data_IF_486609598126
#
_entry.id   IF_486609598126
#
_cell.length_a   1.000
_cell.length_b   1.000
_cell.length_c   1.000
_cell.angle_alpha   90.00
_cell.angle_beta   90.00
_cell.angle_gamma   90.00
#
_symmetry.space_group_name_H-M   'P 1'
#
loop_
_entity.id
_entity.type
_entity.pdbx_description
1 polymer ?
#
# COMPACT_ATOMS: atom_id res chain seq x y z
N UNK A 1 -18.04 6.58 -2.65
CA UNK A 1 -17.20 5.70 -3.38
C UNK A 1 -16.61 4.30 -2.88
N UNK A 2 -16.37 3.45 -3.50
CA UNK A 2 -15.67 2.30 -2.88
C UNK A 2 -14.10 2.52 -3.11
N UNK A 3 -13.45 2.57 -2.53
CA UNK A 3 -11.74 2.52 -2.49
C UNK A 3 -11.93 0.80 -3.48
N UNK A 4 -11.20 1.46 -4.06
CA UNK A 4 -10.38 0.13 -5.05
C UNK A 4 -8.99 0.01 -5.34
N UNK A 5 -8.75 -1.17 -6.11
CA UNK A 5 -6.97 -0.74 -6.78
C UNK A 5 -6.47 0.30 -7.92
N UNK A 6 -7.95 0.52 -8.57
CA UNK A 6 -7.83 1.36 -9.98
C UNK A 6 -8.20 2.88 -8.91
N UNK A 7 -9.21 2.99 -7.81
CA UNK A 7 -9.62 4.23 -7.92
C UNK A 7 -9.79 4.45 -5.90
N UNK A 8 -8.49 5.11 -5.14
CA UNK A 8 -7.81 5.90 -4.45
C UNK A 8 -7.43 6.91 -4.21
N UNK A 9 -7.87 8.23 -3.01
CA UNK A 9 -7.39 8.85 -3.15
C UNK A 9 -5.67 9.57 -3.32
N UNK A 10 -5.01 9.95 -4.04
CA UNK A 10 -3.41 10.16 -4.12
C UNK A 10 -2.80 11.08 -2.75
N UNK A 11 -3.54 11.34 -2.62
CA UNK A 11 -3.12 12.49 -0.73
C UNK A 11 -3.11 12.12 0.06
N UNK A 12 -3.37 11.97 1.06
CA UNK A 12 -3.70 11.50 2.79
C UNK A 12 -2.86 12.14 3.41
N UNK A 13 -3.58 13.21 4.15
CA UNK A 13 -3.25 13.54 5.56
C UNK A 13 -3.05 13.61 6.79
N UNK A 14 -1.92 12.97 7.55
CA UNK A 14 -1.70 12.14 9.04
C UNK A 14 -1.28 13.25 9.82
N UNK A 15 -1.70 13.85 10.64
CA UNK A 15 -1.70 14.63 11.29
C UNK A 15 -0.61 16.10 10.52
N UNK A 16 0.62 16.16 11.02
CA UNK A 16 1.75 16.81 10.42
C UNK A 16 2.59 16.29 9.26
N UNK A 17 1.98 14.95 9.12
CA UNK A 17 2.20 14.39 7.39
C UNK A 17 1.47 14.38 6.48
N UNK A 18 2.10 14.78 5.53
CA UNK A 18 1.35 14.55 4.00
C UNK A 18 2.02 13.41 3.41
N UNK A 19 1.19 12.42 3.08
CA UNK A 19 1.82 11.09 2.15
C UNK A 19 0.85 11.24 0.53
N UNK A 20 1.55 11.07 -0.20
CA UNK A 20 1.12 11.52 -1.84
C UNK A 20 1.95 10.44 -2.64
N UNK A 21 1.14 9.78 -3.30
CA UNK A 21 0.80 9.14 -4.72
C UNK A 21 1.18 9.96 -6.04
N UNK A 22 2.58 10.05 -6.79
CA UNK A 22 2.76 10.62 -7.50
C UNK A 22 2.66 9.82 -8.98
N UNK A 23 2.88 10.50 -10.24
CA UNK A 23 2.84 9.34 -11.58
C UNK A 23 2.33 8.51 -11.15
N UNK A 24 0.99 8.35 -10.60
CA UNK A 24 -0.21 7.69 -10.90
C UNK A 24 -0.25 6.72 -12.68
N UNK A 25 0.00 5.57 -12.46
CA UNK A 25 -0.36 4.65 -13.85
C UNK A 25 -1.43 3.38 -13.66
N UNK A 26 -2.36 2.86 -14.29
CA UNK A 26 -2.43 1.82 -14.22
C UNK A 26 -1.25 0.63 -14.94
N UNK A 27 -1.31 -0.27 -14.15
CA UNK A 27 -0.29 -1.29 -14.46
C UNK A 27 -0.84 -1.84 -15.58
N UNK A 28 -2.17 -2.38 -16.22
CA UNK A 28 -3.13 -2.44 -17.33
C UNK A 28 -4.38 -2.13 -17.46
N UNK A 29 -4.70 -1.84 -18.46
CA UNK A 29 -6.81 -1.82 -18.73
C UNK A 29 -7.34 -2.44 -17.43
N UNK A 30 -7.59 -1.39 -16.55
CA UNK A 30 -8.67 -1.71 -15.52
C UNK A 30 -8.20 -2.56 -13.97
N UNK A 31 -6.59 -2.94 -14.27
CA UNK A 31 -5.84 -2.79 -12.91
C UNK A 31 -5.33 -1.92 -12.21
N UNK A 32 -4.71 -2.51 -11.04
CA UNK A 32 -4.12 -1.81 -10.36
C UNK A 32 -3.33 -0.35 -10.73
N UNK A 33 -3.67 0.71 -10.21
CA UNK A 33 -2.51 1.71 -10.25
C UNK A 33 -1.63 1.95 -9.70
N UNK A 34 -0.49 2.07 -10.09
CA UNK A 34 0.62 2.30 -9.58
C UNK A 34 1.43 3.83 -9.55
N UNK A 35 2.18 4.20 -8.20
CA UNK A 35 3.23 5.08 -8.33
C UNK A 35 3.57 5.59 -7.50
N UNK A 36 4.65 6.68 -7.41
CA UNK A 36 5.74 6.49 -6.39
C UNK A 36 5.21 7.47 -5.00
N UNK A 37 5.37 7.29 -3.90
CA UNK A 37 5.25 7.11 -2.64
C UNK A 37 6.02 8.49 -2.12
N UNK A 38 5.57 9.53 -1.75
CA UNK A 38 6.29 10.43 -1.14
C UNK A 38 5.73 10.41 0.43
N UNK A 39 6.49 10.89 1.30
CA UNK A 39 5.79 11.08 2.21
C UNK A 39 6.84 12.97 2.78
N UNK A 40 6.19 13.96 3.20
CA UNK A 40 6.66 15.38 3.24
C UNK A 40 7.49 15.70 2.30
N UNK A 41 7.14 15.30 0.95
CA UNK A 41 8.20 15.52 -0.55
C UNK A 41 9.79 14.81 -0.80
N UNK A 42 9.55 14.13 0.36
CA UNK A 42 10.48 12.97 -0.17
C UNK A 42 9.84 11.56 0.21
N UNK A 43 10.69 11.26 -0.91
CA UNK A 43 10.27 9.27 -1.57
C UNK A 43 10.81 8.97 -0.48
N UNK A 44 9.80 7.96 -0.29
CA UNK A 44 10.05 6.74 0.77
C UNK A 44 11.12 5.76 0.21
N UNK A 45 11.00 5.10 -0.95
CA UNK A 45 11.53 4.26 -2.09
C UNK A 45 11.85 4.60 -3.14
N UNK A 46 13.44 4.72 -3.85
CA UNK A 46 13.58 5.03 -5.19
C UNK A 46 13.14 4.15 -6.31
N UNK A 47 13.67 3.42 -5.64
CA UNK A 47 13.41 2.46 -7.29
C UNK A 47 11.79 1.37 -7.43
N UNK A 48 10.98 1.39 -6.41
CA UNK A 48 9.57 0.92 -6.05
C UNK A 48 8.32 1.59 -6.65
N UNK A 49 7.83 0.88 -6.76
CA UNK A 49 6.23 1.89 -6.95
C UNK A 49 5.22 0.55 -5.96
N UNK A 50 4.13 1.91 -5.41
CA UNK A 50 3.22 1.72 -4.43
C UNK A 50 1.70 1.66 -5.14
N UNK A 51 1.50 1.05 -4.97
CA UNK A 51 -0.23 0.57 -4.90
C UNK A 51 -1.20 1.36 -4.10
N UNK A 52 -2.49 1.89 -3.97
CA UNK A 52 -3.89 1.81 -3.33
C UNK A 52 -4.58 0.72 -3.49
N UNK A 53 -5.64 1.03 -2.08
CA UNK A 53 -5.51 1.88 -1.19
C UNK A 53 -4.58 1.54 0.08
N UNK A 54 -4.03 3.16 0.56
CA UNK A 54 -3.50 2.26 2.38
C UNK A 54 -4.49 2.36 3.11
N UNK A 55 -3.71 1.80 4.29
CA UNK A 55 -4.09 2.27 5.60
C UNK A 55 -3.15 2.55 6.94
N UNK A 56 -4.00 3.71 7.47
CA UNK A 56 -3.42 4.53 8.37
C UNK A 56 -3.76 3.45 9.98
N UNK A 57 -2.39 3.31 10.80
CA UNK A 57 -2.46 2.69 12.14
C UNK A 57 -2.10 3.88 13.43
N UNK A 58 -3.01 4.70 13.31
CA UNK A 58 -3.23 5.79 14.10
C UNK A 58 -2.30 5.06 15.52
N UNK A 59 -2.84 3.98 16.52
CA UNK A 59 -2.16 3.54 17.72
C UNK A 59 -0.50 3.64 17.76
N UNK A 60 0.02 3.17 16.54
CA UNK A 60 1.44 3.29 15.86
C UNK A 60 2.26 4.01 15.17
N UNK A 61 1.73 4.86 14.29
CA UNK A 61 1.93 5.78 13.94
C UNK A 61 2.42 5.63 12.26
N UNK A 62 1.44 4.58 11.51
CA UNK A 62 2.05 3.30 10.63
C UNK A 62 1.07 3.46 9.82
N UNK A 63 1.88 3.38 8.59
CA UNK A 63 0.98 3.46 6.90
C UNK A 63 1.39 2.13 6.76
N UNK A 64 0.30 1.30 6.36
CA UNK A 64 0.21 0.15 5.23
C UNK A 64 0.08 0.63 4.01
N UNK A 65 0.88 0.00 3.11
CA UNK A 65 0.32 0.49 1.95
C UNK A 65 1.34 -1.22 0.92
N UNK A 66 0.31 -1.67 0.09
CA UNK A 66 0.99 -1.70 -1.08
C UNK A 66 2.12 -1.76 -1.87
N UNK A 67 3.10 -2.39 -2.20
CA UNK A 67 3.88 -2.07 -2.63
C UNK A 67 4.77 -3.02 -3.80
N UNK A 68 4.45 -2.70 -5.13
CA UNK A 68 4.79 -3.52 -6.03
C UNK A 68 6.35 -4.27 -6.32
N UNK A 69 6.20 -5.44 -6.04
CA UNK A 69 8.12 -6.50 -6.68
C UNK A 69 7.80 -6.76 -7.67
N UNK A 70 8.75 -6.77 -8.57
CA UNK A 70 9.18 -7.41 -10.06
C UNK A 70 10.49 -8.29 -9.78
N UNK A 71 9.88 -9.27 -10.33
CA UNK A 71 11.09 -10.33 -10.24
C UNK A 71 11.02 -10.41 -12.34
N UNK A 72 11.93 -11.41 -12.56
CA UNK A 72 12.51 -11.53 -14.07
C UNK A 72 11.06 -11.61 -14.98
N UNK A 73 10.46 -13.27 -14.26
CA UNK A 73 8.89 -13.56 -14.81
C UNK A 73 7.80 -13.58 -14.01
N UNK A 74 7.84 -12.59 -13.61
CA UNK A 74 6.40 -12.13 -12.55
C UNK A 74 6.97 -10.65 -11.81
N UNK A 75 5.06 -10.13 -11.79
CA UNK A 75 5.06 -9.14 -11.02
C UNK A 75 3.71 -9.31 -9.99
N UNK A 76 4.09 -9.05 -8.79
CA UNK A 76 2.94 -9.12 -7.51
C UNK A 76 3.12 -7.94 -6.68
N UNK A 77 2.20 -8.29 -5.65
CA UNK A 77 2.55 -7.20 -4.75
C UNK A 77 3.16 -7.86 -3.04
N UNK A 78 3.31 -6.66 -2.34
CA UNK A 78 4.04 -7.32 -1.08
C UNK A 78 3.03 -6.23 -0.24
N UNK A 79 3.15 -5.78 1.31
CA UNK A 79 3.25 -5.50 1.91
C UNK A 79 4.62 -4.72 2.57
N UNK A 80 4.36 -3.19 2.39
CA UNK A 80 5.34 -2.39 3.32
C UNK A 80 4.13 -1.70 4.19
N UNK A 81 5.26 -1.21 5.00
CA UNK A 81 4.82 -0.62 6.25
C UNK A 81 6.01 0.54 6.51
N UNK A 82 5.68 1.72 6.60
CA UNK A 82 6.10 2.84 6.88
C UNK A 82 5.44 3.85 8.20
N UNK A 83 6.57 3.76 8.98
CA UNK A 83 6.65 4.75 9.95
C UNK A 83 7.08 5.90 9.61
N UNK A 84 5.79 6.89 10.34
CA UNK A 84 5.72 8.36 9.53
C UNK A 84 6.63 9.25 11.13
N UNK A 85 7.33 8.65 11.78
CA UNK A 85 7.79 9.38 12.86
C UNK A 85 9.60 9.45 12.49
N UNK A 86 9.69 7.79 11.81
CA UNK A 86 11.38 7.79 11.97
C UNK A 86 11.30 7.80 10.02
N UNK A 87 10.43 7.78 9.35
CA UNK A 87 10.43 7.43 7.54
C UNK A 87 11.09 6.06 7.39
N UNK A 88 11.21 5.22 7.87
CA UNK A 88 11.46 4.13 8.10
C UNK A 88 10.55 3.07 7.15
N UNK A 89 11.01 2.45 6.30
CA UNK A 89 10.05 1.94 4.97
C UNK A 89 10.66 0.59 5.13
N UNK A 90 9.88 -0.78 5.94
CA UNK A 90 9.91 -2.39 6.24
C UNK A 90 8.83 -2.78 5.08
N UNK A 91 9.27 -3.49 4.45
CA UNK A 91 8.47 -4.45 3.22
C UNK A 91 8.22 -5.92 3.50
N UNK A 92 7.11 -6.91 3.78
CA UNK A 92 7.12 -7.60 4.17
C UNK A 92 6.98 -9.16 3.25
N UNK A 93 7.70 -10.28 3.67
CA UNK A 93 7.86 -10.82 2.44
C UNK A 93 6.91 -11.64 1.61
N UNK A 94 5.49 -11.56 2.20
CA UNK A 94 4.15 -12.19 1.87
C UNK A 94 4.17 -11.40 0.31
N UNK A 95 3.85 -12.32 -0.74
CA UNK A 95 3.53 -12.16 -2.35
C UNK A 95 2.33 -12.74 -2.33
N UNK A 96 1.33 -11.39 -3.14
CA UNK A 96 0.32 -11.88 -4.30
C UNK A 96 0.06 -11.17 -5.22
N UNK A 97 -1.31 -11.83 -5.86
CA UNK A 97 -1.39 -11.10 -7.24
C UNK A 97 -2.11 -9.82 -7.11
N UNK A 98 -2.42 -9.37 -6.30
CA UNK A 98 -3.29 -8.17 -5.80
C UNK A 98 -3.27 -7.94 -4.03
N UNK A 99 -3.53 -6.91 -3.81
CA UNK A 99 -3.55 -6.73 -2.07
C UNK A 99 -4.48 -5.55 -2.12
N UNK A 100 -5.28 -5.28 -1.90
CA UNK A 100 -6.75 -4.18 -1.62
C UNK A 100 -6.75 -4.49 0.04
N UNK A 101 -6.24 -3.76 0.65
CA UNK A 101 -6.40 -3.58 2.07
C UNK A 101 -7.55 -3.52 2.43
N UNK A 102 -7.64 -4.02 3.40
CA UNK A 102 -9.49 -3.63 4.37
C UNK A 102 -9.46 -3.28 5.73
N UNK A 103 -8.24 -3.93 6.52
CA UNK A 103 -8.48 -3.21 7.74
C UNK A 103 -7.12 -3.70 8.48
N UNK A 104 -6.82 -2.86 9.61
CA UNK A 104 -5.51 -3.54 10.52
C UNK A 104 -6.27 -3.20 11.79
N UNK A 105 -5.99 -4.40 12.82
CA UNK A 105 -5.91 -4.47 13.77
C UNK A 105 -5.10 -3.85 14.78
N UNK A 106 -5.27 -3.71 15.95
CA UNK A 106 -4.52 -3.11 17.58
C UNK A 106 -3.66 -4.10 17.24
N UNK A 107 -3.92 -5.67 17.44
CA UNK A 107 -2.73 -6.88 17.46
C UNK A 107 -1.71 -6.82 16.20
N UNK A 108 -1.74 -5.78 15.15
CA UNK A 108 -0.73 -5.87 14.28
C UNK A 108 -1.16 -6.68 13.17
N UNK A 109 -2.77 -6.84 12.94
CA UNK A 109 -3.18 -8.12 11.47
C UNK A 109 -3.87 -7.29 10.88
N UNK A 110 -3.13 -7.23 9.66
CA UNK A 110 -3.84 -6.64 8.29
C UNK A 110 -4.77 -7.72 7.61
N UNK A 111 -5.75 -6.94 7.10
CA UNK A 111 -6.60 -7.76 6.33
C UNK A 111 -6.93 -7.47 4.87
N UNK A 112 -6.74 -8.13 4.17
CA UNK A 112 -6.82 -7.71 2.72
C UNK A 112 -7.12 -8.91 1.68
N UNK A 113 -7.84 -8.74 0.61
CA UNK A 113 -8.35 -9.43 -0.51
C UNK A 113 -7.47 -9.24 -1.61
N UNK A 114 -7.16 -10.33 -1.81
CA UNK A 114 -6.15 -10.59 -3.13
C UNK A 114 -6.98 -10.88 -4.44
N UNK A 115 -8.30 -10.44 -4.42
CA UNK A 115 -8.87 -10.98 -6.16
C UNK A 115 -9.68 -9.17 -5.66
N UNK A 116 -9.95 -8.88 -7.33
CA UNK A 116 -10.92 -7.89 -7.65
C UNK A 116 -12.22 -7.64 -6.62
N UNK A 117 -12.96 -8.95 -6.88
CA UNK A 117 -14.14 -9.29 -6.44
C UNK A 117 -14.11 -9.34 -4.96
N UNK A 118 -13.36 -8.64 -3.86
CA UNK A 118 -12.95 -8.94 -2.42
C UNK A 118 -13.78 -10.34 -1.98
N UNK A 119 -13.33 -11.32 -2.56
CA UNK A 119 -13.88 -12.46 -2.40
C UNK A 119 -13.03 -13.39 -1.30
N UNK A 120 -11.94 -13.22 -1.45
CA UNK A 120 -10.93 -13.82 -1.03
C UNK A 120 -9.72 -13.24 0.41
N UNK A 121 -10.16 -13.41 1.23
CA UNK A 121 -9.91 -12.33 2.35
C UNK A 121 -8.83 -13.06 3.68
N UNK A 122 -7.70 -12.46 3.09
CA UNK A 122 -6.40 -13.02 3.57
C UNK A 122 -6.03 -12.14 4.85
N UNK A 123 -5.09 -12.29 6.24
CA UNK A 123 -4.68 -11.76 7.29
C UNK A 123 -3.11 -11.97 6.74
N UNK A 124 -2.64 -11.17 7.66
CA UNK A 124 -1.08 -11.31 7.70
C UNK A 124 -0.54 -10.18 9.05
N UNK A 125 0.12 -11.01 9.88
CA UNK A 125 0.84 -10.33 11.95
C UNK A 125 1.98 -9.87 10.92
N UNK A 126 2.02 -8.61 11.59
CA UNK A 126 3.54 -7.90 11.68
C UNK A 126 4.42 -7.48 12.64
#
# INVERSE_FOLDING_TARGET
MMLTAVNYPSKYNFKDNLLEYRDLKEMSQGGPEIGKLFLNNEMILKDEYFSGPLIFQENLNKVIVPVLYRSFFFTKFKIAIIDLSTKECVVLNKKEDLILLKSVSRERIISYYNDINNKNLKTLKF
#
